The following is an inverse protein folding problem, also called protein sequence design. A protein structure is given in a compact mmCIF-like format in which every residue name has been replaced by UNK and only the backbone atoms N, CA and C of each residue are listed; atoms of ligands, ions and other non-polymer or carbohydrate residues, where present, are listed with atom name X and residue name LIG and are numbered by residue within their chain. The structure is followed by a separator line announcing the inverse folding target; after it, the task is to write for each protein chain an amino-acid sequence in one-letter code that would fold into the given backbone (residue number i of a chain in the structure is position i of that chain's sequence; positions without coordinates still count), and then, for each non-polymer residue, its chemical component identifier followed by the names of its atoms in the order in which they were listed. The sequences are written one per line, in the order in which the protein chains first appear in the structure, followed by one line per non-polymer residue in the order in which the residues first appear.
data_IF_077888574214
#
_entry.id   IF_077888574214
#
_cell.length_a   1.000
_cell.length_b   1.000
_cell.length_c   1.000
_cell.angle_alpha   90.00
_cell.angle_beta   90.00
_cell.angle_gamma   90.00
#
_symmetry.space_group_name_H-M   'P 1'
#
loop_
_entity.id
_entity.type
_entity.pdbx_description
1 polymer ?
#
# COMPACT_ATOMS: atom_id res chain seq x y z
N UNK A 1 14.35 -21.67 5.76
CA UNK A 1 13.70 -20.93 4.90
C UNK A 1 12.18 -21.11 4.53
N UNK A 2 11.81 -20.08 4.59
CA UNK A 2 10.27 -20.13 4.23
C UNK A 2 9.59 -20.43 2.84
N UNK A 3 8.47 -21.68 3.11
CA UNK A 3 8.15 -22.05 2.00
C UNK A 3 6.85 -20.69 1.58
N UNK A 4 6.54 -20.22 0.43
CA UNK A 4 5.70 -19.68 -0.03
C UNK A 4 4.48 -19.83 0.52
N UNK A 5 4.01 -18.94 1.25
CA UNK A 5 2.33 -19.03 1.70
C UNK A 5 1.76 -18.82 0.52
N UNK A 6 0.57 -19.89 1.27
CA UNK A 6 -0.34 -20.16 -0.21
C UNK A 6 -1.33 -19.00 -0.33
N UNK A 7 -1.33 -18.62 -1.65
CA UNK A 7 -2.53 -17.30 -2.20
C UNK A 7 -3.86 -17.55 -0.94
N UNK A 8 -4.30 -18.47 -1.23
CA UNK A 8 -5.45 -18.32 -1.00
C UNK A 8 -5.23 -18.17 0.42
N UNK A 9 -4.85 -18.66 1.46
CA UNK A 9 -4.50 -18.44 2.68
C UNK A 9 -4.37 -17.05 3.17
N UNK A 10 -2.82 -16.35 2.48
CA UNK A 10 -3.17 -14.91 2.52
C UNK A 10 -4.29 -14.11 2.15
N UNK A 11 -4.99 -14.41 0.68
CA UNK A 11 -6.36 -13.82 0.48
C UNK A 11 -7.34 -14.11 2.17
N UNK A 12 -7.76 -15.30 2.21
CA UNK A 12 -8.63 -15.33 3.38
C UNK A 12 -8.34 -14.42 4.56
N UNK A 13 -7.21 -14.37 5.27
CA UNK A 13 -6.46 -13.84 6.44
C UNK A 13 -6.21 -12.38 6.32
N UNK A 14 -5.83 -11.68 4.73
CA UNK A 14 -6.35 -10.75 5.12
C UNK A 14 -6.94 -9.79 5.43
N UNK A 15 -6.75 -8.74 6.24
CA UNK A 15 -7.74 -7.33 7.11
C UNK A 15 -7.33 -6.33 7.08
N UNK A 16 -8.11 -5.29 6.97
CA UNK A 16 -7.80 -3.31 7.38
C UNK A 16 -7.40 -3.77 8.66
N UNK A 17 -6.16 -3.18 8.89
CA UNK A 17 -5.30 -2.64 9.50
C UNK A 17 -5.42 -1.62 10.01
N UNK A 18 -6.23 -1.16 11.65
CA UNK A 18 -5.88 0.24 12.30
C UNK A 18 -5.17 0.71 13.04
N UNK A 19 -3.59 -0.25 13.35
CA UNK A 19 -2.73 0.13 14.32
C UNK A 19 -1.44 -0.69 13.59
N UNK A 20 -0.15 0.23 13.03
CA UNK A 20 0.33 -0.29 12.43
C UNK A 20 1.56 0.00 13.54
N UNK A 21 3.07 -0.44 13.32
CA UNK A 21 4.34 -0.75 13.68
C UNK A 21 4.97 0.63 13.22
N UNK A 22 5.21 1.17 13.86
CA UNK A 22 6.32 2.25 13.61
C UNK A 22 7.59 2.23 12.80
N UNK A 23 7.95 1.17 12.70
CA UNK A 23 9.13 0.81 11.67
C UNK A 23 8.46 1.20 10.07
N UNK A 24 9.28 1.23 9.76
CA UNK A 24 9.44 2.19 8.30
C UNK A 24 9.58 0.76 7.17
N UNK A 25 8.53 0.34 6.44
CA UNK A 25 8.70 0.04 5.42
C UNK A 25 9.88 0.28 4.48
N UNK A 26 10.79 -0.94 4.02
CA UNK A 26 11.89 -0.73 3.05
C UNK A 26 11.21 -0.02 1.91
N UNK A 27 11.54 0.89 1.20
CA UNK A 27 11.28 1.54 -0.15
C UNK A 27 11.50 0.95 -1.32
N UNK A 28 12.38 -0.44 -1.55
CA UNK A 28 12.30 -0.96 -2.35
C UNK A 28 11.00 -2.05 -2.83
N UNK A 29 10.90 -2.58 -1.44
CA UNK A 29 9.56 -3.47 -1.20
C UNK A 29 8.42 -2.63 -1.79
N UNK A 30 8.08 -1.56 -0.94
CA UNK A 30 7.39 -0.57 -1.53
C UNK A 30 7.26 0.07 -3.08
N UNK A 31 8.50 0.10 -3.86
CA UNK A 31 8.25 0.34 -5.71
C UNK A 31 8.07 -1.32 -6.25
N UNK A 32 8.22 -2.38 -5.35
CA UNK A 32 8.05 -3.72 -5.82
C UNK A 32 6.61 -3.90 -5.78
N UNK A 33 5.65 -3.57 -4.76
CA UNK A 33 4.03 -3.58 -4.78
C UNK A 33 3.67 -2.78 -5.54
N UNK A 34 3.97 -1.39 -5.57
CA UNK A 34 3.53 -0.42 -6.95
C UNK A 34 3.61 -1.00 -8.23
N UNK A 35 4.70 -2.00 -9.00
CA UNK A 35 5.05 -2.67 -9.73
C UNK A 35 4.06 -3.69 -9.93
N UNK A 36 3.78 -4.21 -8.78
CA UNK A 36 3.01 -5.78 -8.87
C UNK A 36 1.64 -4.87 -8.85
N UNK A 37 1.02 -3.96 -8.68
CA UNK A 37 -0.46 -3.13 -8.83
C UNK A 37 -0.55 -2.94 -10.22
N UNK A 38 0.55 -2.56 -11.15
CA UNK A 38 0.35 -2.00 -11.96
C UNK A 38 -0.25 -3.17 -13.53
N UNK A 39 0.51 -4.50 -12.96
CA UNK A 39 -0.45 -5.13 -14.02
C UNK A 39 -1.61 -5.71 -13.58
N UNK A 40 -2.43 -5.18 -13.10
CA UNK A 40 -3.82 -5.06 -12.94
C UNK A 40 -4.24 -4.89 -14.69
N UNK A 41 -5.28 -5.20 -14.98
CA UNK A 41 -6.07 -4.88 -16.51
C UNK A 41 -6.53 -3.64 -15.96
N UNK A 42 -6.68 -3.08 -17.04
CA UNK A 42 -7.44 -2.09 -17.50
C UNK A 42 -8.30 -1.46 -19.06
N UNK A 43 -9.08 -0.84 -18.81
CA UNK A 43 -9.90 -0.65 -20.50
C UNK A 43 -8.95 -0.09 -20.98
N UNK A 44 -8.85 -0.54 -22.41
CA UNK A 44 -8.02 0.13 -23.30
C UNK A 44 -6.78 0.09 -22.84
N UNK A 45 -6.32 -0.63 -21.96
CA UNK A 45 -4.89 -0.91 -21.70
C UNK A 45 -4.72 0.40 -21.33
N UNK A 46 -5.07 1.12 -20.98
CA UNK A 46 -4.40 2.81 -20.43
C UNK A 46 -3.75 2.76 -19.29
N UNK A 47 -3.74 2.16 -18.70
CA UNK A 47 -2.98 2.16 -17.45
C UNK A 47 -2.99 3.60 -16.32
N UNK A 48 -3.99 4.37 -16.27
CA UNK A 48 -4.42 5.79 -15.95
C UNK A 48 -4.62 6.01 -14.52
N UNK A 49 -3.46 5.10 -14.05
CA UNK A 49 -3.00 5.03 -12.42
C UNK A 49 -1.90 6.21 -11.95
N UNK A 50 -1.76 7.09 -11.27
CA UNK A 50 -0.82 7.52 -10.65
C UNK A 50 -0.89 7.14 -9.27
N UNK A 51 0.55 6.86 -9.04
CA UNK A 51 1.23 6.22 -7.55
C UNK A 51 1.87 6.94 -6.65
N UNK A 52 1.74 7.51 -5.64
CA UNK A 52 2.89 8.41 -4.60
C UNK A 52 2.76 8.02 -3.46
N UNK A 53 3.96 7.91 -3.28
CA UNK A 53 4.54 7.19 -2.56
C UNK A 53 5.15 7.74 -1.16
N UNK A 54 4.35 8.16 -0.02
CA UNK A 54 4.54 9.03 1.11
C UNK A 54 4.89 8.15 2.26
N UNK A 55 6.16 8.04 2.33
CA UNK A 55 7.13 7.33 3.79
C UNK A 55 7.66 8.66 4.83
N UNK A 56 7.98 9.62 4.50
CA UNK A 56 8.30 10.56 4.96
C UNK A 56 7.49 10.57 6.34
N UNK A 57 7.81 11.12 7.22
CA UNK A 57 7.26 11.37 8.63
C UNK A 57 6.52 12.55 8.36
N UNK A 58 6.92 13.58 7.80
CA UNK A 58 5.88 15.50 7.82
C UNK A 58 4.87 14.95 6.90
N UNK A 59 5.10 14.45 5.49
CA UNK A 59 4.06 14.30 4.53
C UNK A 59 2.85 13.38 5.00
N UNK A 60 3.15 12.28 6.13
CA UNK A 60 2.45 11.38 6.91
C UNK A 60 1.66 11.79 7.70
N UNK A 61 2.03 12.94 8.51
CA UNK A 61 1.55 13.57 8.98
C UNK A 61 0.63 14.51 9.12
N UNK A 62 1.16 15.24 7.81
CA UNK A 62 -0.42 16.53 7.11
C UNK A 62 -0.93 15.87 6.20
N UNK A 63 -1.26 14.89 5.89
CA UNK A 63 -1.96 13.80 5.23
C UNK A 63 -3.08 13.16 5.89
N UNK A 64 -2.18 12.26 7.48
CA UNK A 64 -3.59 12.78 8.26
C UNK A 64 -3.99 13.37 9.01
N UNK A 65 -3.51 14.54 9.20
CA UNK A 65 -4.02 16.20 9.59
C UNK A 65 -5.58 16.24 8.81
N UNK A 66 -5.32 16.61 7.05
CA UNK A 66 -6.01 16.49 6.24
C UNK A 66 -7.47 15.56 6.41
N UNK A 67 -7.48 13.95 6.51
CA UNK A 67 -7.91 13.29 6.36
C UNK A 67 -8.63 13.17 7.74
N UNK A 68 -8.32 13.84 8.89
CA UNK A 68 -8.96 13.90 10.36
C UNK A 68 -9.97 14.79 9.97
N UNK A 69 -9.65 16.15 9.43
CA UNK A 69 -10.34 17.36 9.09
C UNK A 69 -11.88 17.14 7.74
N UNK A 70 -11.40 16.42 6.83
CA UNK A 70 -12.32 15.94 5.98
C UNK A 70 -13.25 14.85 6.18
N UNK A 71 -13.00 13.68 7.14
CA UNK A 71 -13.62 12.84 7.68
C UNK A 71 -13.97 12.17 9.29
N UNK A 72 -13.57 13.23 9.62
CA UNK A 72 -13.25 12.99 11.55
C UNK A 72 -14.31 13.79 12.55
#
# INVERSE_FOLDING_TARGET
MSTTTDIFEVMDTCRAMRRLKPDPVDRDLLRKLVHAATRAPSAGNTQLWGFLIVDEPEGKQFLGELMREQFG
#
